data_IF_826852653389
#
_entry.id   IF_826852653389
#
_cell.length_a   1.000
_cell.length_b   1.000
_cell.length_c   1.000
_cell.angle_alpha   90.00
_cell.angle_beta   90.00
_cell.angle_gamma   90.00
#
_symmetry.space_group_name_H-M   'P 1'
#
loop_
_entity.id
_entity.type
_entity.pdbx_description
1 polymer ?
#
# COMPACT_ATOMS: atom_id res chain seq x y z
N UNK A 1 -4.62 6.09 19.19
CA UNK A 1 -4.84 5.69 17.84
C UNK A 1 -4.60 3.95 17.82
N UNK A 2 -5.97 3.33 17.47
CA UNK A 2 -5.13 1.74 16.93
C UNK A 2 -4.97 1.72 15.41
N UNK A 3 -4.25 1.26 14.63
CA UNK A 3 -4.04 1.61 13.23
C UNK A 3 -4.83 -0.29 12.67
N UNK A 4 -5.64 -0.57 11.92
CA UNK A 4 -6.01 -1.46 11.35
C UNK A 4 -5.32 -3.06 10.84
N UNK A 5 -5.84 -3.96 10.91
CA UNK A 5 -4.92 -5.02 10.85
C UNK A 5 -4.09 -4.83 9.40
N UNK A 6 -2.95 -5.40 9.76
CA UNK A 6 -1.77 -5.73 8.78
C UNK A 6 -1.00 -3.99 8.65
N UNK A 7 -0.80 -3.01 9.05
CA UNK A 7 -0.60 -1.87 9.48
C UNK A 7 0.29 -1.35 10.63
N UNK A 8 1.11 -0.78 10.67
CA UNK A 8 1.68 -0.11 11.78
C UNK A 8 1.75 1.60 11.99
N UNK A 9 1.14 2.22 13.23
CA UNK A 9 1.74 3.42 13.37
C UNK A 9 3.32 3.83 13.23
N UNK A 10 3.34 4.80 12.42
CA UNK A 10 4.27 6.03 11.88
C UNK A 10 3.70 7.26 11.91
N UNK A 11 4.95 8.11 12.47
CA UNK A 11 5.24 9.52 12.64
C UNK A 11 5.12 9.97 10.99
N UNK A 12 5.77 9.29 9.96
CA UNK A 12 6.01 9.86 8.69
C UNK A 12 5.39 8.72 7.61
N UNK A 13 3.87 8.34 7.87
CA UNK A 13 2.85 7.41 7.13
C UNK A 13 2.95 8.13 5.91
N UNK A 14 2.94 7.55 4.44
CA UNK A 14 3.09 7.89 3.40
C UNK A 14 1.65 6.83 2.69
N UNK A 15 0.54 7.83 2.52
CA UNK A 15 -0.83 6.47 2.08
C UNK A 15 -0.39 5.60 0.93
N UNK A 16 0.56 6.21 0.43
CA UNK A 16 0.49 5.40 -1.64
C UNK A 16 1.81 4.17 -1.15
N UNK A 17 3.00 4.66 0.38
CA UNK A 17 3.84 3.81 0.54
C UNK A 17 3.10 2.14 -0.11
N UNK A 18 4.02 0.89 -0.42
CA UNK A 18 4.44 -0.16 -0.39
C UNK A 18 3.06 -0.89 -1.61
N UNK A 19 2.61 -0.06 -2.35
CA UNK A 19 1.60 -0.72 -3.41
C UNK A 19 2.23 -2.13 -3.99
N UNK A 20 1.07 -2.57 -3.65
CA UNK A 20 1.20 -4.12 -4.59
C UNK A 20 2.27 -4.43 -6.06
N UNK A 21 3.07 -5.22 -5.99
CA UNK A 21 3.91 -5.42 -7.23
C UNK A 21 2.50 -4.92 -8.70
N UNK A 22 2.89 -4.66 -9.80
CA UNK A 22 2.43 -4.04 -11.00
C UNK A 22 1.68 -2.87 -10.65
N UNK A 23 1.39 -2.33 -9.57
CA UNK A 23 0.57 -1.11 -9.06
C UNK A 23 1.91 0.12 -9.06
N UNK A 24 2.50 -0.25 -8.89
CA UNK A 24 4.12 0.63 -8.46
C UNK A 24 4.30 1.76 -9.41
N UNK A 25 3.82 1.55 -11.12
CA UNK A 25 3.75 2.34 -12.20
C UNK A 25 2.62 2.76 -12.54
N UNK A 26 1.80 2.50 -11.86
CA UNK A 26 0.21 3.18 -11.91
C UNK A 26 -0.23 4.18 -11.14
N UNK A 27 0.32 3.54 -9.30
CA UNK A 27 0.44 4.65 -8.15
C UNK A 27 1.40 5.27 -8.43
N UNK A 28 2.10 6.54 -8.84
CA UNK A 28 2.69 7.19 -9.02
C UNK A 28 2.24 8.35 -7.49
N UNK A 29 3.22 7.89 -6.65
CA UNK A 29 3.20 8.02 -5.44
C UNK A 29 4.01 9.75 -5.23
N UNK A 30 3.56 10.84 -5.91
CA UNK A 30 3.98 11.91 -5.32
C UNK A 30 3.58 12.89 -4.43
N UNK A 31 3.54 11.97 -3.37
CA UNK A 31 3.27 12.70 -1.91
C UNK A 31 4.71 12.64 -1.30
N UNK A 32 5.23 13.86 -1.47
CA UNK A 32 6.81 14.43 -1.00
C UNK A 32 6.08 14.56 0.55
N UNK A 33 4.94 14.84 1.10
CA UNK A 33 4.80 14.91 2.29
C UNK A 33 4.06 14.24 3.00
N UNK A 34 5.13 13.36 4.07
CA UNK A 34 4.39 12.19 5.20
C UNK A 34 3.18 13.11 6.22
N UNK A 35 2.47 12.01 6.66
CA UNK A 35 1.79 12.55 7.52
C UNK A 35 1.66 11.53 9.00
N UNK A 36 1.19 11.79 9.95
CA UNK A 36 1.04 10.78 10.86
C UNK A 36 -0.22 10.13 10.80
N UNK A 37 0.33 8.78 10.92
CA UNK A 37 -0.95 7.67 9.87
C UNK A 37 -0.52 6.13 10.55
N UNK A 38 -1.09 5.41 9.73
CA UNK A 38 -0.73 3.92 9.75
C UNK A 38 -0.36 3.50 8.00
N UNK A 39 0.89 3.08 8.28
CA UNK A 39 1.29 2.56 6.87
C UNK A 39 1.48 0.61 6.84
N UNK A 40 1.49 0.55 5.78
CA UNK A 40 1.31 -1.35 6.13
C UNK A 40 2.46 -1.54 6.65
N UNK A 41 2.74 -2.91 6.67
CA UNK A 41 4.06 -3.15 7.40
C UNK A 41 5.09 -3.65 6.62
N UNK A 42 6.16 -3.92 6.93
CA UNK A 42 7.12 -4.32 6.33
C UNK A 42 6.37 -5.94 5.70
N UNK A 43 6.74 -6.23 4.45
CA UNK A 43 5.91 -7.23 3.65
C UNK A 43 4.31 -7.20 3.44
N UNK A 44 3.94 -6.58 3.59
CA UNK A 44 2.55 -5.87 3.22
C UNK A 44 2.37 -4.96 2.06
N UNK A 45 1.60 -4.85 1.35
CA UNK A 45 1.18 -4.13 0.22
C UNK A 45 -0.72 -4.08 0.35
N UNK A 46 -0.27 -2.38 0.34
CA UNK A 46 -1.66 -1.79 -0.36
C UNK A 46 -2.23 -2.16 -1.59
N UNK A 47 -3.23 -2.82 -1.25
CA UNK A 47 -4.16 -2.74 -3.16
C UNK A 47 -5.29 -2.34 -3.45
N UNK A 48 -5.02 -0.98 -2.62
CA UNK A 48 -6.00 0.02 -2.93
C UNK A 48 -7.50 -0.02 -1.80
N UNK A 49 -7.22 -0.95 -1.26
CA UNK A 49 -8.62 -1.38 -0.19
C UNK A 49 -7.89 -2.08 1.45
N UNK A 50 -6.83 -1.90 1.48
CA UNK A 50 -6.18 -2.30 2.89
C UNK A 50 -4.32 -3.05 2.54
N UNK A 51 -4.09 -3.58 3.76
CA UNK A 51 -2.97 -4.22 3.43
C UNK A 51 -3.36 -5.43 3.54
N UNK A 52 -2.68 -6.37 1.99
CA UNK A 52 -2.32 -7.57 2.04
C UNK A 52 -1.22 -8.28 2.01
N UNK A 53 -0.73 -9.26 1.70
CA UNK A 53 0.01 -10.06 1.48
C UNK A 53 0.45 -10.48 -0.01
N UNK A 54 2.28 -10.16 -0.51
CA UNK A 54 2.03 -10.31 -1.55
C UNK A 54 1.14 -10.95 -2.56
N UNK A 55 1.08 -12.67 -2.14
CA UNK A 55 0.26 -13.77 -2.45
C UNK A 55 -1.06 -13.16 -3.16
N UNK A 56 -1.65 -11.95 -1.99
CA UNK A 56 -2.70 -12.08 -2.14
C UNK A 56 -3.42 -10.51 -3.16
N UNK A 57 -1.95 -10.01 -3.47
CA UNK A 57 -2.07 -8.74 -4.75
C UNK A 57 -2.65 -9.47 -5.62
N UNK A 58 -3.62 -8.82 -6.47
CA UNK A 58 -3.95 -9.00 -7.67
C UNK A 58 -2.80 -8.96 -8.63
N UNK A 59 -2.90 -9.62 -9.97
CA UNK A 59 -2.10 -9.05 -10.74
C UNK A 59 -2.06 -7.55 -11.42
N UNK A 60 -1.64 -6.83 -11.81
CA UNK A 60 -1.86 -5.94 -12.41
C UNK A 60 -1.30 -5.72 -13.83
N UNK A 61 -1.93 -5.78 -14.82
CA UNK A 61 -1.51 -6.03 -16.47
C UNK A 61 -2.30 -5.02 -17.27
N UNK A 62 -0.97 -4.36 -17.73
CA UNK A 62 -2.06 -2.82 -18.48
C UNK A 62 -3.55 -2.13 -18.02
N UNK A 63 -3.08 -1.96 -16.60
CA UNK A 63 -4.52 -1.45 -16.31
C UNK A 63 -5.87 -2.26 -15.84
N UNK A 64 -5.94 -3.18 -16.08
CA UNK A 64 -6.28 -4.67 -15.19
C UNK A 64 -6.19 -5.75 -14.55
N UNK A 65 -7.02 -5.49 -13.37
CA UNK A 65 -6.21 -6.28 -12.40
C UNK A 65 -7.13 -7.38 -12.53
N UNK A 66 -6.46 -8.71 -12.09
CA UNK A 66 -6.65 -10.12 -12.18
C UNK A 66 -6.57 -10.73 -10.95
N UNK A 67 -7.28 -11.15 -10.69
CA UNK A 67 -7.73 -11.91 -9.27
C UNK A 67 -7.33 -13.50 -8.89
#
# INVERSE_FOLDING_TARGET
LSCPPNTVYEICAKACDAPCPGLTGVMECNIQTCLEGCMCKPGFFNNGTGCVTADQCGCYDNGHTYK
#
